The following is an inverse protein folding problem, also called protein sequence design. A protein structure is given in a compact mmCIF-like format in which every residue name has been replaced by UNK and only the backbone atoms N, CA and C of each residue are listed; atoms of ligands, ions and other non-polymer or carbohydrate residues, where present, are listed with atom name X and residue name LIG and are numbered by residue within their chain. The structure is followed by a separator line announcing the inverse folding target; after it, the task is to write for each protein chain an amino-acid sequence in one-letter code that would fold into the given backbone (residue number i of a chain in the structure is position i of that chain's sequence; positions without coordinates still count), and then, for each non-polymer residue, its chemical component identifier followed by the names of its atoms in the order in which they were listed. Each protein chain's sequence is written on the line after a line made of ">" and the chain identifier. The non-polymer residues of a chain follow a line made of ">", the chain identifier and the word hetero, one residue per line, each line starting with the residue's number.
data_IF_106417926010
#
_entry.id   IF_106417926010
#
_cell.length_a   1.000
_cell.length_b   1.000
_cell.length_c   1.000
_cell.angle_alpha   90.00
_cell.angle_beta   90.00
_cell.angle_gamma   90.00
#
_symmetry.space_group_name_H-M   'P 1'
#
loop_
_entity.id
_entity.type
_entity.pdbx_description
1 polymer ?
#
# COMPACT_ATOMS: atom_id res chain seq x y z
N UNK A 1 -3.16 -25.87 17.66
CA UNK A 1 -3.84 -24.99 17.30
C UNK A 1 -3.67 -23.79 16.86
N UNK A 2 -4.19 -23.72 15.09
CA UNK A 2 -3.64 -22.79 14.08
C UNK A 2 -4.30 -21.11 15.12
N UNK A 3 -3.30 -20.07 14.65
CA UNK A 3 -3.60 -18.84 15.14
C UNK A 3 -4.53 -17.98 13.75
N UNK A 4 -5.50 -17.91 13.99
CA UNK A 4 -6.23 -16.45 12.72
C UNK A 4 -5.28 -15.31 12.59
N UNK A 5 -4.98 -14.34 13.81
CA UNK A 5 -4.35 -13.45 14.04
C UNK A 5 -3.10 -13.48 13.74
N UNK A 6 -2.16 -12.44 12.75
CA UNK A 6 -1.27 -12.29 12.18
C UNK A 6 -0.64 -10.76 11.71
N UNK A 7 0.47 -10.82 12.23
CA UNK A 7 1.47 -9.52 12.13
C UNK A 7 2.36 -9.20 10.97
N UNK A 8 2.49 -8.30 10.39
CA UNK A 8 3.33 -8.40 9.05
C UNK A 8 4.02 -6.84 9.34
N UNK A 9 4.97 -7.22 9.15
CA UNK A 9 6.43 -6.09 10.18
C UNK A 9 6.47 -5.25 8.78
N UNK A 10 7.01 -3.94 8.83
CA UNK A 10 7.66 -2.81 7.78
C UNK A 10 6.23 -2.01 7.49
N UNK A 11 4.80 -2.79 7.46
CA UNK A 11 4.06 -1.50 7.21
C UNK A 11 3.97 -0.04 7.42
N UNK A 12 4.09 0.76 6.27
CA UNK A 12 3.48 2.09 6.96
C UNK A 12 2.72 2.41 6.99
N UNK A 13 1.80 3.54 7.33
CA UNK A 13 0.35 4.26 7.99
C UNK A 13 -0.34 4.77 6.83
N UNK A 14 0.45 4.73 5.99
CA UNK A 14 0.28 5.08 4.70
C UNK A 14 0.37 4.40 3.35
N UNK A 15 0.72 2.84 4.03
CA UNK A 15 0.83 1.17 3.29
C UNK A 15 -0.69 1.22 2.19
N UNK A 16 -1.39 0.96 0.94
CA UNK A 16 -1.94 0.36 0.47
C UNK A 16 -2.18 -1.03 0.17
N UNK A 17 -2.75 -2.19 0.70
CA UNK A 17 -3.01 -3.26 0.24
C UNK A 17 -3.81 -3.30 -1.00
N UNK A 18 -2.55 -4.41 -2.03
CA UNK A 18 -4.10 -4.36 -3.90
C UNK A 18 -4.32 -5.94 -3.80
N UNK A 19 -3.73 -6.88 -3.02
CA UNK A 19 -4.39 -8.17 -3.07
C UNK A 19 -3.36 -8.80 -2.10
N UNK A 20 -4.19 -10.03 -1.61
CA UNK A 20 -3.57 -11.31 -1.01
C UNK A 20 -3.95 -12.44 -2.02
N UNK A 21 -2.48 -13.28 -1.90
CA UNK A 21 -2.68 -14.82 -2.67
C UNK A 21 -2.22 -15.76 -1.81
N UNK A 22 -3.09 -16.85 -1.85
CA UNK A 22 -2.45 -17.87 -1.00
C UNK A 22 -1.68 -18.91 -2.22
N UNK A 23 -0.71 -18.70 -2.28
CA UNK A 23 0.77 -18.94 -3.15
C UNK A 23 0.46 -20.68 -3.42
N UNK A 24 0.18 -21.40 -2.67
CA UNK A 24 0.52 -23.13 -3.07
C UNK A 24 -0.66 -23.53 -4.23
N UNK A 25 -1.84 -22.64 -4.56
CA UNK A 25 -2.80 -22.88 -5.00
C UNK A 25 -3.32 -21.78 -6.16
N UNK A 26 -2.53 -20.36 -6.19
CA UNK A 26 -2.88 -19.21 -6.99
C UNK A 26 -4.19 -18.85 -6.57
N UNK A 27 -4.68 -18.56 -5.29
CA UNK A 27 -6.16 -18.11 -5.02
C UNK A 27 -6.55 -16.97 -4.18
N UNK A 28 -6.73 -16.20 -4.81
CA UNK A 28 -7.23 -14.95 -4.21
C UNK A 28 -7.81 -14.98 -2.71
N UNK A 29 -7.29 -14.14 -2.05
CA UNK A 29 -8.20 -14.27 -0.65
C UNK A 29 -9.14 -12.70 -0.86
N UNK A 30 -10.68 -13.20 -0.05
CA UNK A 30 -11.19 -12.19 -0.62
C UNK A 30 -11.25 -10.95 0.84
N UNK A 31 -11.19 -10.02 0.85
CA UNK A 31 -10.94 -9.19 2.15
C UNK A 31 -13.02 -8.79 2.16
N UNK A 32 -12.68 -9.36 3.58
CA UNK A 32 -13.78 -9.12 4.88
C UNK A 32 -13.78 -7.86 5.71
N UNK A 33 -14.54 -7.60 6.10
CA UNK A 33 -14.91 -6.70 7.43
C UNK A 33 -13.84 -7.75 8.78
N UNK A 34 -13.63 -6.83 9.88
CA UNK A 34 -13.23 -7.63 10.52
C UNK A 34 -14.47 -8.03 11.75
N UNK A 35 -15.74 -7.11 11.86
CA UNK A 35 -16.75 -8.39 12.19
C UNK A 35 -17.79 -8.50 11.73
N UNK A 36 -17.73 -9.34 10.20
CA UNK A 36 -17.55 -10.50 9.59
C UNK A 36 -17.06 -11.33 10.07
N UNK A 37 -15.39 -11.69 9.76
CA UNK A 37 -14.58 -12.70 10.86
C UNK A 37 -15.12 -13.37 12.18
N UNK A 38 -15.05 -12.04 12.90
CA UNK A 38 -15.57 -12.36 14.71
C UNK A 38 -16.63 -12.76 14.38
N UNK A 39 -17.55 -12.56 13.30
CA UNK A 39 -18.80 -13.23 13.66
C UNK A 39 -18.71 -14.73 13.13
N UNK A 40 -18.08 -15.02 11.92
CA UNK A 40 -17.86 -16.17 11.81
C UNK A 40 -17.25 -16.88 12.24
N UNK A 41 -16.25 -16.44 13.48
CA UNK A 41 -15.84 -17.16 14.36
C UNK A 41 -16.35 -18.26 15.36
N UNK A 42 -17.92 -17.09 15.56
CA UNK A 42 -18.56 -17.68 17.02
C UNK A 42 -19.69 -19.01 16.13
N UNK A 43 -19.87 -19.55 17.03
CA UNK A 43 -19.54 -20.16 18.26
C UNK A 43 -18.57 -21.01 18.41
N UNK A 44 -17.91 -20.63 19.21
CA UNK A 44 -15.53 -21.28 19.06
C UNK A 44 -16.13 -22.62 18.86
N UNK A 45 -17.29 -23.26 19.15
CA UNK A 45 -17.49 -25.11 18.52
C UNK A 45 -17.47 -25.54 17.29
N UNK A 46 -17.45 -24.63 16.39
CA UNK A 46 -17.36 -24.14 15.04
C UNK A 46 -16.93 -23.54 14.20
N UNK A 47 -15.36 -23.41 15.03
CA UNK A 47 -14.25 -22.61 13.88
C UNK A 47 -14.07 -23.55 12.25
N UNK A 48 -14.63 -22.97 11.36
CA UNK A 48 -13.98 -23.69 10.14
C UNK A 48 -12.47 -24.13 10.46
N UNK A 49 -11.47 -24.81 10.42
CA UNK A 49 -10.53 -24.76 10.40
C UNK A 49 -9.87 -25.14 8.60
N UNK A 50 -8.67 -25.14 8.10
CA UNK A 50 -8.39 -24.80 6.87
C UNK A 50 -7.32 -23.99 6.26
N UNK A 51 -7.99 -24.36 4.83
CA UNK A 51 -7.02 -23.20 4.11
C UNK A 51 -7.59 -22.08 4.22
N UNK A 52 -6.75 -20.73 3.99
CA UNK A 52 -7.33 -19.47 4.10
C UNK A 52 -8.18 -18.80 2.80
N UNK A 53 -9.44 -18.41 3.12
CA UNK A 53 -10.03 -17.94 2.05
C UNK A 53 -10.17 -16.33 2.03
N UNK A 54 -10.61 -15.70 3.49
CA UNK A 54 -11.20 -14.25 3.32
C UNK A 54 -9.86 -13.59 4.13
N UNK A 55 -9.52 -12.61 4.46
CA UNK A 55 -8.96 -12.02 5.08
C UNK A 55 -9.60 -10.50 5.53
N UNK A 56 -9.10 -9.97 6.84
CA UNK A 56 -9.42 -8.63 7.02
C UNK A 56 -8.49 -7.86 7.87
N UNK A 57 -7.93 -6.52 7.70
CA UNK A 57 -7.38 -5.67 8.22
C UNK A 57 -7.60 -5.08 9.42
N UNK A 58 -6.78 -5.46 10.69
CA UNK A 58 -7.33 -5.32 12.15
C UNK A 58 -7.06 -4.00 12.20
N UNK A 59 -5.92 -3.35 11.70
CA UNK A 59 -5.05 -1.88 11.81
C UNK A 59 -3.51 -1.84 11.58
N UNK A 60 -2.99 -0.77 11.42
CA UNK A 60 -1.81 -0.40 11.10
C UNK A 60 -1.33 0.16 12.44
N UNK A 61 -0.51 0.12 13.17
CA UNK A 61 0.14 -0.14 15.00
C UNK A 61 1.55 0.00 14.48
N UNK A 62 2.10 1.53 14.84
CA UNK A 62 4.08 0.84 15.06
C UNK A 62 4.67 0.17 13.95
N UNK A 63 4.49 0.59 12.92
CA UNK A 63 4.94 -0.42 11.35
C UNK A 63 4.30 -1.81 11.39
N UNK A 64 3.37 -1.75 12.42
CA UNK A 64 3.36 -3.72 12.33
C UNK A 64 1.46 -3.40 11.50
N UNK A 65 0.97 -3.98 10.70
CA UNK A 65 -0.36 -3.93 9.68
C UNK A 65 -0.71 -5.19 10.31
N UNK A 66 -1.87 -5.75 11.40
CA UNK A 66 -2.55 -6.83 12.08
C UNK A 66 -3.44 -7.31 10.90
N UNK A 67 -3.39 -8.32 10.44
CA UNK A 67 -4.01 -9.05 9.59
C UNK A 67 -5.12 -10.68 9.93
N UNK A 68 -6.42 -10.45 10.29
CA UNK A 68 -6.71 -11.90 10.60
C UNK A 68 -7.33 -12.73 9.06
N UNK A 69 -7.27 -14.08 9.54
CA UNK A 69 -7.38 -15.03 8.23
C UNK A 69 -8.83 -15.89 8.56
N UNK A 70 -9.45 -15.88 7.48
CA UNK A 70 -10.74 -16.98 7.56
C UNK A 70 -10.43 -17.71 6.48
N UNK A 71 -10.83 -19.42 6.30
CA UNK A 71 -10.55 -19.99 7.73
C UNK A 71 -9.33 -20.19 8.46
N UNK A 72 -9.01 -20.35 9.93
CA UNK A 72 -8.18 -20.37 10.74
C UNK A 72 -7.09 -21.57 10.17
N UNK A 73 -6.11 -21.28 9.60
CA UNK A 73 -5.55 -22.32 9.29
C UNK A 73 -4.90 -23.75 9.75
N UNK A 74 -4.70 -24.87 9.16
CA UNK A 74 -4.45 -25.75 9.40
C UNK A 74 -3.59 -26.70 9.68
N UNK A 75 -2.79 -26.00 8.11
CA UNK A 75 -1.16 -26.23 8.23
C UNK A 75 -0.29 -24.65 7.63
N UNK A 76 0.57 -25.24 7.46
CA UNK A 76 1.47 -24.08 7.07
C UNK A 76 1.00 -23.74 4.86
N UNK A 77 0.70 -22.53 5.34
CA UNK A 77 0.33 -22.03 3.86
C UNK A 77 1.84 -20.46 3.69
N UNK A 78 1.71 -20.58 2.52
CA UNK A 78 2.01 -19.28 2.12
C UNK A 78 1.47 -18.20 1.43
N UNK A 79 1.15 -16.64 1.99
CA UNK A 79 0.41 -16.08 1.88
C UNK A 79 1.01 -14.85 1.39
N UNK A 80 0.81 -13.98 0.06
CA UNK A 80 1.79 -13.11 -0.37
C UNK A 80 0.81 -12.09 -0.16
N UNK A 81 1.50 -10.91 0.41
CA UNK A 81 0.86 -9.48 0.58
C UNK A 81 0.95 -8.45 -0.62
N UNK A 82 0.54 -8.43 -1.68
CA UNK A 82 1.55 -7.24 -2.85
C UNK A 82 0.14 -5.70 -2.35
N UNK A 83 1.43 -5.11 -2.00
CA UNK A 83 1.23 -3.98 -0.95
C UNK A 83 2.11 -2.39 -1.90
N UNK A 84 1.27 -1.10 -1.59
CA UNK A 84 2.26 -0.06 -2.04
C UNK A 84 2.26 0.39 -1.21
N UNK A 85 3.75 0.53 -0.82
CA UNK A 85 4.13 1.67 0.15
C UNK A 85 4.47 2.82 0.23
N UNK A 86 4.30 3.93 0.50
CA UNK A 86 4.48 5.15 -0.12
C UNK A 86 6.25 5.32 0.47
N UNK A 87 6.55 6.27 -0.22
CA UNK A 87 8.31 6.86 -0.01
C UNK A 87 7.67 7.56 1.90
N UNK A 88 8.45 7.07 2.71
CA UNK A 88 8.66 7.83 4.13
C UNK A 88 9.25 9.36 3.79
N UNK A 89 8.91 10.05 4.80
CA UNK A 89 9.63 11.69 4.76
C UNK A 89 11.00 11.25 5.10
N UNK A 90 11.61 11.68 4.23
CA UNK A 90 13.44 11.83 4.36
C UNK A 90 13.93 12.57 5.75
N UNK A 91 14.29 12.39 6.54
CA UNK A 91 14.69 13.20 7.95
C UNK A 91 15.86 12.63 7.88
N UNK A 92 17.14 11.60 7.91
CA UNK A 92 18.62 11.94 7.28
C UNK A 92 19.52 11.71 5.93
N UNK A 93 19.96 12.13 6.59
CA UNK A 93 20.85 12.26 4.78
C UNK A 93 21.53 11.13 4.17
N UNK A 94 21.18 9.83 5.22
CA UNK A 94 21.43 8.63 4.45
C UNK A 94 20.21 8.28 3.65
N UNK A 95 19.19 9.17 3.78
CA UNK A 95 17.69 8.45 3.33
C UNK A 95 17.94 8.62 1.45
N UNK A 96 17.33 7.57 1.43
CA UNK A 96 17.64 7.41 -0.59
C UNK A 96 15.86 8.22 -0.95
N UNK A 97 15.79 8.82 -2.38
CA UNK A 97 14.42 8.83 -2.92
C UNK A 97 14.16 7.77 -3.50
N UNK A 98 13.43 7.12 -3.34
CA UNK A 98 12.42 5.90 -4.31
C UNK A 98 11.38 6.21 -5.35
N UNK A 99 11.37 7.74 -5.76
CA UNK A 99 10.89 8.22 -6.08
C UNK A 99 11.92 9.07 -7.38
N UNK A 100 11.35 9.72 -8.66
CA UNK A 100 12.01 10.03 -9.76
C UNK A 100 12.68 11.18 -8.96
N UNK A 101 13.86 11.74 -9.20
CA UNK A 101 14.62 12.96 -8.50
C UNK A 101 14.05 13.96 -9.23
N UNK A 102 13.76 14.45 -10.48
CA UNK A 102 13.42 15.25 -11.47
C UNK A 102 12.45 15.79 -10.69
N UNK A 103 11.29 15.01 -10.17
CA UNK A 103 9.58 15.86 -9.92
C UNK A 103 10.09 16.11 -8.52
N UNK A 104 11.31 15.97 -7.90
CA UNK A 104 11.45 16.38 -6.18
C UNK A 104 12.01 17.91 -6.43
N UNK A 105 13.22 18.01 -7.63
CA UNK A 105 13.75 18.98 -7.79
C UNK A 105 13.15 19.98 -8.56
N UNK A 106 12.16 19.94 -9.33
CA UNK A 106 10.97 20.67 -10.25
C UNK A 106 10.25 21.14 -9.20
N UNK A 107 9.59 20.19 -8.46
CA UNK A 107 8.94 20.82 -7.34
C UNK A 107 9.63 21.45 -5.99
N UNK A 108 10.57 21.38 -5.55
CA UNK A 108 11.34 22.48 -4.77
C UNK A 108 11.93 23.72 -5.66
N UNK A 109 11.91 24.09 -6.79
CA UNK A 109 12.44 24.70 -7.45
C UNK A 109 10.93 25.80 -7.56
N UNK A 110 9.81 25.24 -7.96
CA UNK A 110 8.55 25.74 -7.85
C UNK A 110 7.94 26.61 -6.97
N UNK A 111 8.52 25.72 -5.80
CA UNK A 111 7.93 25.94 -4.72
C UNK A 111 8.88 27.66 -3.37
N UNK A 112 10.33 27.60 -4.53
CA UNK A 112 11.70 28.82 -4.02
C UNK A 112 11.21 29.43 -4.65
N UNK A 113 10.81 29.89 -5.94
CA UNK A 113 10.34 30.41 -7.09
C UNK A 113 9.24 31.44 -6.45
N UNK A 114 8.08 30.77 -5.67
CA UNK A 114 7.14 31.67 -5.53
C UNK A 114 6.89 31.80 -4.12
N UNK A 115 7.92 31.17 -3.52
CA UNK A 115 8.28 32.14 -1.96
C UNK A 115 9.07 33.39 -2.12
N UNK A 116 10.16 33.60 -3.64
CA UNK A 116 10.91 34.58 -3.35
C UNK A 116 9.77 35.91 -4.46
N UNK A 117 8.98 35.57 -4.57
CA UNK A 117 7.80 36.80 -5.16
C UNK A 117 7.87 38.14 -5.83
N UNK A 118 9.68 37.76 -6.70
CA UNK A 118 9.88 38.75 -7.61
C UNK A 118 10.03 38.99 -8.90
N UNK A 119 9.05 38.29 -9.67
CA UNK A 119 9.37 37.90 -11.04
C UNK A 119 7.52 38.52 -11.54
N UNK A 120 6.64 38.55 -10.91
CA UNK A 120 5.38 39.28 -11.15
C UNK A 120 4.63 37.35 -11.57
N UNK A 121 5.13 36.35 -11.04
CA UNK A 121 4.25 35.15 -11.52
C UNK A 121 4.86 34.51 -13.07
N UNK A 122 5.40 34.94 -13.65
CA UNK A 122 5.65 34.38 -15.23
C UNK A 122 6.80 33.17 -14.63
N UNK A 123 7.69 33.72 -14.02
CA UNK A 123 8.55 32.40 -13.99
C UNK A 123 7.82 31.14 -13.30
N UNK A 124 7.33 31.69 -12.01
CA UNK A 124 6.27 31.16 -11.06
C UNK A 124 5.52 29.90 -11.51
N UNK A 125 4.43 30.67 -12.76
CA UNK A 125 3.82 29.41 -13.96
C UNK A 125 4.66 28.75 -15.10
N UNK A 126 5.57 29.13 -15.48
CA UNK A 126 6.44 28.38 -15.98
C UNK A 126 7.04 27.00 -14.90
N UNK A 127 7.58 27.26 -13.88
CA UNK A 127 7.81 26.06 -13.13
C UNK A 127 6.91 25.31 -12.73
N UNK A 128 5.55 25.81 -11.97
CA UNK A 128 4.56 25.13 -11.68
C UNK A 128 4.08 24.28 -12.93
N UNK A 129 4.22 24.78 -14.11
CA UNK A 129 3.31 23.87 -15.75
C UNK A 129 4.75 22.52 -15.85
N UNK A 130 6.09 22.97 -15.35
CA UNK A 130 7.23 22.14 -15.56
C UNK A 130 7.25 21.14 -14.73
N UNK A 131 6.58 21.30 -13.47
CA UNK A 131 6.98 20.39 -12.21
C UNK A 131 5.35 19.88 -12.41
N UNK A 132 4.39 20.39 -13.29
CA UNK A 132 2.83 19.31 -13.34
C UNK A 132 2.92 18.46 -14.63
N UNK A 133 3.94 19.01 -15.57
CA UNK A 133 4.23 18.01 -16.48
C UNK A 133 5.07 16.82 -16.00
N UNK A 134 5.83 17.00 -15.15
CA UNK A 134 6.81 15.67 -14.74
C UNK A 134 6.18 14.85 -14.07
N UNK A 135 5.26 15.25 -13.78
CA UNK A 135 4.33 14.93 -12.47
C UNK A 135 2.97 13.91 -12.80
N UNK A 136 2.81 14.07 -14.07
CA UNK A 136 1.73 13.20 -14.62
C UNK A 136 2.74 12.33 -15.65
N UNK A 137 3.78 12.53 -16.19
CA UNK A 137 4.44 11.62 -16.64
C UNK A 137 5.21 10.23 -15.81
N UNK A 138 5.35 10.85 -14.49
CA UNK A 138 5.80 9.99 -13.91
C UNK A 138 4.35 9.17 -13.08
N UNK A 139 2.97 9.48 -13.32
CA UNK A 139 1.93 8.70 -12.58
C UNK A 139 1.65 7.78 -13.75
N UNK A 140 1.73 8.72 -15.40
CA UNK A 140 1.89 7.32 -15.97
C UNK A 140 2.78 6.32 -16.45
N UNK A 141 3.71 6.65 -16.34
CA UNK A 141 5.42 5.62 -15.84
C UNK A 141 4.35 4.67 -15.13
N UNK A 142 4.32 5.44 -14.06
CA UNK A 142 3.72 4.14 -12.53
C UNK A 142 2.75 3.25 -12.85
N UNK A 143 1.52 4.30 -13.28
CA UNK A 143 0.55 3.48 -14.05
C UNK A 143 0.64 2.22 -15.01
N UNK A 144 1.97 2.41 -15.61
CA UNK A 144 2.29 0.95 -16.74
C UNK A 144 2.77 0.19 -15.79
N UNK A 145 3.42 0.37 -15.18
CA UNK A 145 4.41 -0.67 -14.39
C UNK A 145 3.59 -1.50 -13.26
N UNK A 146 2.27 -0.76 -12.71
CA UNK A 146 0.95 -1.46 -12.06
C UNK A 146 0.11 -1.48 -12.76
N UNK A 147 -0.23 -3.00 -13.83
CA UNK A 147 -1.34 -3.28 -14.77
C UNK A 147 -2.03 -3.62 -13.30
N UNK A 148 -2.64 -3.31 -13.08
CA UNK A 148 -3.59 -4.21 -12.21
C UNK A 148 -4.12 -5.13 -12.73
N UNK A 149 -4.01 -6.15 -13.01
CA UNK A 149 -5.16 -7.37 -13.89
C UNK A 149 -6.19 -7.13 -12.99
N UNK A 150 -6.80 -6.33 -14.10
CA UNK A 150 -8.67 -6.05 -13.97
C UNK A 150 -9.11 -7.99 -14.90
N UNK A 151 -8.90 -8.45 -13.59
CA UNK A 151 -9.70 -10.01 -13.89
C UNK A 151 -11.12 -9.73 -13.96
N UNK A 152 -11.63 -9.56 -15.10
CA UNK A 152 -13.00 -9.14 -15.27
C UNK A 152 -13.35 -10.94 -14.72
N UNK A 153 -14.30 -10.42 -14.29
CA UNK A 153 -14.79 -12.26 -14.05
C UNK A 153 -15.90 -12.11 -14.85
#
# INVERSE_FOLDING_TARGET
>A
NGTSNYTIRGASQRMRLLSVIEQSNGVYLTEVSDTWIKRAQQPASSISSGRPSHYSINGISSGELTVDLWSQPDAVYQVDFNMVDPQEDLVNATDTLTVLENIVILGAWSRAIAERGEDGGSMVSTAQESYSGALKDAIAQDMSRNTNDWVTI
#
